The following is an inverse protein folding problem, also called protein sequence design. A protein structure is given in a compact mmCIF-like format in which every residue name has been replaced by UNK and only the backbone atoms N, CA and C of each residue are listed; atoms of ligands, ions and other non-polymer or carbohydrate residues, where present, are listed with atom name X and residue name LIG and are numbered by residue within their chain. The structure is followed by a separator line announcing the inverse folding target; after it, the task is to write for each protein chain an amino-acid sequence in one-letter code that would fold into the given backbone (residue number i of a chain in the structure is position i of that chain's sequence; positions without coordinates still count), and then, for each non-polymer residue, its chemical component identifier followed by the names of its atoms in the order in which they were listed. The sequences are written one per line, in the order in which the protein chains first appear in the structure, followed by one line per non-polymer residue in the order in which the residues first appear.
data_IF_656629154047
#
_entry.id   IF_656629154047
#
_cell.length_a   1.000
_cell.length_b   1.000
_cell.length_c   1.000
_cell.angle_alpha   90.00
_cell.angle_beta   90.00
_cell.angle_gamma   90.00
#
_symmetry.space_group_name_H-M   'P 1'
#
loop_
_entity.id
_entity.type
_entity.pdbx_description
1 polymer ?
#
# COMPACT_ATOMS: atom_id res chain seq x y z
N UNK A 1 12.80 0.37 -2.41
CA UNK A 1 11.96 0.90 -3.14
C UNK A 1 10.60 0.64 -2.43
N UNK A 2 9.76 1.75 -2.31
CA UNK A 2 8.61 1.50 -1.19
C UNK A 2 7.68 2.15 -2.29
N UNK A 3 6.10 1.01 -2.59
CA UNK A 3 5.04 1.31 -2.99
C UNK A 3 3.85 1.83 -2.07
N UNK A 4 3.40 3.14 -2.01
CA UNK A 4 2.00 3.39 -0.98
C UNK A 4 1.01 3.95 -1.85
N UNK A 5 -0.09 4.20 -1.06
CA UNK A 5 -1.03 4.60 -1.79
C UNK A 5 -1.18 6.01 -0.96
N UNK A 6 -1.69 7.17 -1.96
CA UNK A 6 -1.64 8.54 -1.49
C UNK A 6 -1.87 9.09 -0.48
N UNK A 7 -2.70 8.19 0.23
CA UNK A 7 -3.88 8.73 1.53
C UNK A 7 -3.18 8.14 2.32
N UNK A 8 -1.79 6.84 2.27
CA UNK A 8 -0.90 6.86 3.50
C UNK A 8 0.03 6.44 3.51
N UNK A 9 1.11 7.78 3.39
CA UNK A 9 2.44 7.74 2.94
C UNK A 9 3.33 7.00 3.87
N UNK A 10 4.11 6.42 3.80
CA UNK A 10 5.15 5.22 4.76
C UNK A 10 5.12 6.04 5.61
N UNK A 11 5.80 5.81 6.81
CA UNK A 11 5.94 6.57 8.34
C UNK A 11 7.35 7.02 8.17
N UNK A 12 7.62 8.45 8.47
CA UNK A 12 8.93 9.15 8.44
C UNK A 12 9.56 8.56 9.25
N UNK A 13 8.94 8.20 10.34
CA UNK A 13 10.07 7.96 11.60
C UNK A 13 10.89 6.32 11.10
N UNK A 14 10.01 5.59 10.10
CA UNK A 14 10.55 3.99 9.25
C UNK A 14 11.40 4.26 8.44
N UNK A 15 11.17 5.16 7.51
CA UNK A 15 11.73 6.08 6.10
C UNK A 15 13.33 6.55 6.97
N UNK A 16 13.04 7.74 7.87
CA UNK A 16 14.56 7.64 9.00
C UNK A 16 14.91 6.06 9.59
N UNK A 17 14.53 5.22 10.35
CA UNK A 17 15.07 4.24 10.77
C UNK A 17 15.97 3.88 9.44
N UNK A 18 15.21 2.94 8.19
CA UNK A 18 15.31 2.14 7.12
C UNK A 18 16.95 3.13 7.00
N UNK A 19 17.36 4.32 6.58
CA UNK A 19 18.28 4.73 6.26
C UNK A 19 19.26 4.95 7.68
N UNK A 20 19.27 5.11 8.61
CA UNK A 20 19.93 4.81 9.84
C UNK A 20 20.65 3.53 9.67
N UNK A 21 20.15 2.80 9.53
CA UNK A 21 20.36 0.84 9.15
C UNK A 21 21.22 1.10 7.78
N UNK A 22 21.30 1.86 7.02
CA UNK A 22 22.09 1.82 5.87
C UNK A 22 21.97 2.31 4.84
N UNK A 23 20.20 1.90 4.47
CA UNK A 23 19.21 1.32 2.97
C UNK A 23 18.80 2.60 2.70
N UNK A 24 19.39 2.91 0.96
CA UNK A 24 18.74 4.16 0.18
C UNK A 24 17.08 3.70 0.21
N UNK A 25 16.88 4.92 0.74
CA UNK A 25 14.90 4.65 1.14
C UNK A 25 14.49 5.48 -0.51
N UNK A 26 13.35 4.89 -1.21
CA UNK A 26 13.10 5.48 -2.64
C UNK A 26 11.63 4.96 -2.12
N UNK A 27 10.82 6.08 -2.17
CA UNK A 27 9.40 6.57 -2.23
C UNK A 27 8.62 7.16 -3.42
N UNK A 28 8.12 6.49 -4.04
CA UNK A 28 7.42 7.03 -5.11
C UNK A 28 5.73 7.00 -5.30
N UNK A 29 5.33 8.06 -5.71
CA UNK A 29 3.55 8.11 -6.15
C UNK A 29 3.38 6.88 -7.11
N UNK A 30 2.20 6.23 -6.78
CA UNK A 30 1.90 5.46 -7.89
C UNK A 30 1.19 6.28 -8.93
N UNK A 31 0.65 5.94 -10.07
CA UNK A 31 -0.42 7.06 -10.98
C UNK A 31 -1.61 6.89 -10.32
N UNK A 32 -2.14 8.50 -10.66
CA UNK A 32 -3.18 9.06 -9.90
C UNK A 32 -2.75 9.20 -8.51
N UNK A 33 -1.73 9.85 -8.13
CA UNK A 33 -1.34 10.17 -6.90
C UNK A 33 -0.45 11.19 -6.69
N UNK A 34 0.01 11.82 -5.79
CA UNK A 34 0.72 13.12 -5.79
C UNK A 34 1.53 13.71 -7.05
N UNK A 35 2.53 13.86 -7.27
CA UNK A 35 3.35 14.20 -8.48
C UNK A 35 3.73 13.69 -9.42
N UNK A 36 3.32 12.24 -9.13
CA UNK A 36 2.92 11.48 -10.54
C UNK A 36 1.75 11.35 -11.53
N UNK A 37 1.61 10.62 -12.78
CA UNK A 37 0.80 10.88 -14.10
C UNK A 37 -0.47 10.97 -13.44
N UNK A 38 -1.58 11.78 -13.54
CA UNK A 38 -2.93 11.85 -13.63
C UNK A 38 -3.64 11.62 -14.61
N UNK A 39 -4.49 10.38 -14.77
CA UNK A 39 -5.09 10.33 -16.24
C UNK A 39 -6.24 11.08 -15.97
N UNK A 40 -6.88 10.47 -17.69
CA UNK A 40 -8.12 11.24 -18.00
C UNK A 40 -9.18 10.00 -16.99
N UNK A 41 -10.22 10.03 -15.99
CA UNK A 41 -11.12 9.89 -15.17
C UNK A 41 -12.23 9.19 -16.09
N UNK A 42 -12.20 9.43 -17.61
CA UNK A 42 -13.12 9.23 -18.66
C UNK A 42 -12.32 7.84 -19.12
N UNK A 43 -11.19 7.88 -19.07
CA UNK A 43 -10.58 6.95 -19.61
C UNK A 43 -9.13 6.20 -19.41
N UNK A 44 -9.33 5.91 -17.91
CA UNK A 44 -8.44 5.31 -17.16
C UNK A 44 -7.51 4.09 -18.21
N UNK A 45 -6.36 4.57 -18.62
CA UNK A 45 -5.60 3.77 -19.64
C UNK A 45 -4.79 2.37 -18.77
N UNK A 46 -4.64 2.18 -17.31
CA UNK A 46 -3.78 1.35 -16.98
C UNK A 46 -4.20 0.23 -15.62
N UNK A 47 -3.77 -1.02 -15.83
CA UNK A 47 -3.88 -1.87 -14.96
C UNK A 47 -2.87 -1.87 -13.68
N UNK A 48 -3.47 -3.31 -13.14
CA UNK A 48 -2.81 -3.50 -11.72
C UNK A 48 -1.11 -3.64 -12.07
N UNK A 49 -0.96 -4.53 -13.22
CA UNK A 49 0.34 -4.79 -14.15
C UNK A 49 1.18 -3.83 -14.53
N UNK A 50 0.21 -2.62 -15.04
CA UNK A 50 1.06 -1.28 -15.46
C UNK A 50 1.84 -1.07 -13.99
N UNK A 51 1.29 -1.02 -13.29
CA UNK A 51 1.44 0.07 -11.78
C UNK A 51 2.76 -0.96 -10.94
N UNK A 52 2.59 -2.52 -11.70
CA UNK A 52 4.01 -3.63 -11.15
C UNK A 52 4.81 -3.60 -12.28
N UNK A 53 4.84 -2.54 -13.25
CA UNK A 53 6.02 -2.86 -14.42
C UNK A 53 6.72 -1.06 -13.58
N UNK A 54 5.79 -0.27 -13.07
CA UNK A 54 6.05 1.19 -12.60
C UNK A 54 7.16 1.23 -11.58
N UNK A 55 6.93 -0.10 -10.85
CA UNK A 55 7.54 -0.07 -9.62
C UNK A 55 9.16 -0.68 -10.12
N UNK A 56 9.13 -1.70 -10.73
CA UNK A 56 10.70 -2.05 -11.59
C UNK A 56 11.24 -1.09 -12.19
N UNK A 57 10.68 -0.22 -13.30
CA UNK A 57 11.04 0.98 -14.00
C UNK A 57 11.55 2.09 -12.72
N UNK A 58 10.58 2.21 -11.77
CA UNK A 58 11.19 3.48 -10.53
C UNK A 58 12.48 2.55 -10.09
N UNK A 59 12.92 1.24 -9.81
CA UNK A 59 13.90 0.43 -9.05
C UNK A 59 15.29 1.04 -10.17
N UNK A 60 15.21 0.89 -11.37
CA UNK A 60 15.99 1.00 -12.62
C UNK A 60 16.29 1.87 -12.73
N UNK A 61 15.36 3.49 -12.63
CA UNK A 61 15.36 4.79 -12.58
C UNK A 61 16.37 5.44 -11.07
N UNK A 62 16.39 4.43 -10.01
CA UNK A 62 17.44 4.66 -9.25
C UNK A 62 18.98 3.95 -9.20
N UNK A 63 19.40 3.24 -10.28
CA UNK A 63 20.49 2.54 -10.57
C UNK A 63 20.47 1.33 -9.68
N UNK A 64 19.11 0.49 -9.53
CA UNK A 64 19.21 -0.73 -8.85
C UNK A 64 19.63 -2.32 -9.95
N UNK A 65 19.60 -1.88 -10.90
CA UNK A 65 19.89 -2.56 -11.81
C UNK A 65 20.82 -3.81 -11.76
N UNK A 66 21.94 -3.47 -11.30
CA UNK A 66 22.88 -4.25 -10.80
C UNK A 66 22.94 -4.63 -9.17
N UNK A 67 21.73 -4.53 -8.57
CA UNK A 67 21.76 -4.50 -6.89
C UNK A 67 20.33 -4.76 -6.90
N UNK A 68 19.25 -5.77 -6.91
CA UNK A 68 18.12 -6.03 -6.79
C UNK A 68 17.19 -5.60 -5.77
N UNK A 69 16.70 -4.99 -5.36
CA UNK A 69 15.70 -3.60 -4.75
C UNK A 69 14.69 -4.28 -3.41
N UNK A 70 14.91 -4.31 -2.48
CA UNK A 70 14.46 -4.39 -1.02
C UNK A 70 12.76 -3.62 -1.74
N UNK A 71 11.57 -4.71 -2.13
CA UNK A 71 10.39 -4.01 -2.62
C UNK A 71 9.38 -3.83 -1.29
N UNK A 72 8.48 -3.07 -1.06
CA UNK A 72 8.03 -2.84 0.14
C UNK A 72 6.65 -2.33 -0.32
N UNK A 73 5.55 -2.85 0.05
CA UNK A 73 4.18 -2.37 -0.36
C UNK A 73 3.72 -2.48 0.88
N UNK A 74 2.37 -1.08 0.34
CA UNK A 74 1.44 -1.43 1.77
C UNK A 74 -0.16 -1.28 1.11
N UNK A 75 -0.99 -2.21 1.89
CA UNK A 75 -2.59 -2.03 1.07
C UNK A 75 -2.51 -2.33 -0.33
N UNK A 76 -2.80 -1.47 -1.23
CA UNK A 76 -2.79 -1.88 -3.00
C UNK A 76 -1.41 -1.51 -3.36
N UNK A 77 -0.98 -0.78 -2.36
CA UNK A 77 0.90 -1.30 -2.94
C UNK A 77 0.98 -2.40 -2.55
N UNK A 78 0.74 -3.34 -1.62
CA UNK A 78 0.97 -4.61 -1.41
C UNK A 78 0.63 -5.53 -2.31
N UNK A 79 -0.61 -5.14 -3.61
CA UNK A 79 -0.51 -5.95 -4.21
C UNK A 79 0.22 -5.95 -5.54
N UNK A 80 0.40 -4.69 -5.86
CA UNK A 80 1.46 -4.43 -6.78
C UNK A 80 2.64 -5.18 -6.41
N UNK A 81 3.34 -4.62 -5.29
CA UNK A 81 4.27 -5.29 -5.03
C UNK A 81 4.53 -6.96 -4.86
N UNK A 82 2.96 -7.78 -4.93
CA UNK A 82 3.19 -9.41 -5.34
C UNK A 82 3.19 -9.74 -6.79
N UNK A 83 2.41 -9.11 -7.52
CA UNK A 83 2.20 -9.11 -9.10
C UNK A 83 3.90 -8.51 -9.31
N UNK A 84 4.46 -7.45 -9.26
CA UNK A 84 5.57 -6.92 -8.98
C UNK A 84 6.86 -8.30 -8.99
N UNK A 85 6.84 -8.56 -7.96
CA UNK A 85 7.63 -10.06 -7.43
C UNK A 85 7.89 -10.80 -7.94
N UNK A 86 6.08 -11.11 -9.04
CA UNK A 86 5.84 -12.14 -9.80
C UNK A 86 6.30 -12.19 -11.35
N UNK A 87 6.35 -11.29 -11.52
CA UNK A 87 6.21 -10.73 -13.23
C UNK A 87 7.52 -10.39 -13.57
N UNK A 88 7.96 -9.52 -12.68
CA UNK A 88 9.73 -9.21 -12.54
C UNK A 88 11.23 -10.38 -12.10
N UNK A 89 10.95 -11.51 -12.38
CA UNK A 89 11.28 -12.23 -11.22
C UNK A 89 13.16 -11.77 -11.51
N UNK A 90 13.46 -11.82 -10.10
CA UNK A 90 15.16 -11.26 -10.03
C UNK A 90 15.19 -9.69 -10.19
N UNK A 91 14.57 -8.93 -9.96
CA UNK A 91 14.17 -7.39 -10.11
C UNK A 91 14.18 -7.06 -8.51
N UNK A 92 13.84 -7.78 -7.78
CA UNK A 92 13.65 -7.63 -6.35
C UNK A 92 14.77 -8.81 -5.40
N UNK A 93 15.42 -8.35 -4.09
CA UNK A 93 16.20 -9.24 -3.25
C UNK A 93 15.24 -9.62 -2.08
N UNK A 94 14.12 -9.25 -2.04
CA UNK A 94 13.42 -9.03 -0.79
C UNK A 94 12.03 -8.80 -1.01
N UNK A 95 10.90 -8.80 0.00
CA UNK A 95 9.64 -8.22 0.21
C UNK A 95 9.03 -7.87 1.19
N UNK A 96 8.87 -6.92 1.55
CA UNK A 96 7.85 -6.59 2.30
C UNK A 96 6.60 -5.87 2.12
N UNK A 97 5.08 -6.50 2.85
CA UNK A 97 3.96 -6.76 2.35
C UNK A 97 3.34 -6.33 3.87
N UNK A 98 2.81 -5.04 3.84
CA UNK A 98 2.20 -4.32 4.66
C UNK A 98 0.53 -4.55 4.71
N UNK A 99 -0.01 -4.63 5.59
CA UNK A 99 -1.82 -4.33 5.61
C UNK A 99 -1.90 -4.84 4.53
N UNK A 100 -2.33 -6.08 3.96
CA UNK A 100 -2.48 -6.02 2.43
C UNK A 100 -3.04 -7.56 2.35
N UNK A 101 -3.61 -8.30 1.24
CA UNK A 101 -4.34 -9.31 1.09
C UNK A 101 -3.62 -10.08 -0.09
N UNK A 102 -3.89 -11.53 -0.63
CA UNK A 102 -3.35 -12.44 -1.63
C UNK A 102 -3.95 -11.97 -3.14
N UNK A 103 -5.77 -11.24 -2.77
CA UNK A 103 -6.47 -11.37 -4.12
C UNK A 103 -6.51 -9.90 -4.67
N UNK A 104 -7.27 -9.53 -5.34
CA UNK A 104 -7.29 -8.37 -5.99
C UNK A 104 -8.71 -8.02 -5.78
N UNK A 105 -8.60 -6.40 -5.73
CA UNK A 105 -9.94 -5.76 -5.28
C UNK A 105 -11.10 -6.92 -6.35
N UNK A 106 -12.65 -6.97 -5.31
CA UNK A 106 -13.50 -7.36 -5.74
C UNK A 106 -14.18 -8.55 -4.91
N UNK A 107 -14.50 -9.72 -5.08
CA UNK A 107 -14.75 -10.74 -4.07
C UNK A 107 -13.50 -11.49 -3.84
N UNK A 108 -13.71 -12.00 -2.47
CA UNK A 108 -12.49 -12.62 -1.56
C UNK A 108 -12.83 -14.54 -1.95
N UNK A 109 -11.58 -15.34 -1.75
CA UNK A 109 -11.80 -16.26 -1.38
C UNK A 109 -12.12 -16.89 -0.15
N UNK A 110 -13.30 -17.85 -0.56
CA UNK A 110 -14.08 -18.52 1.20
C UNK A 110 -13.13 -18.93 1.87
N UNK A 111 -11.70 -18.82 1.73
CA UNK A 111 -10.81 -19.85 3.46
C UNK A 111 -10.19 -17.93 3.70
N UNK A 112 -10.27 -16.66 3.01
CA UNK A 112 -9.93 -15.71 3.86
C UNK A 112 -10.92 -14.29 3.88
N UNK A 113 -10.73 -13.67 5.07
CA UNK A 113 -11.35 -13.20 5.81
C UNK A 113 -11.63 -11.95 5.03
N UNK A 114 -13.07 -11.40 4.53
CA UNK A 114 -13.12 -10.48 3.84
C UNK A 114 -12.92 -8.75 4.75
N UNK A 115 -13.49 -7.60 4.46
CA UNK A 115 -13.57 -6.45 4.95
C UNK A 115 -14.48 -6.50 6.20
N UNK A 116 -14.50 -5.73 7.59
CA UNK A 116 -15.44 -5.90 8.28
C UNK A 116 -16.67 -4.61 7.77
N UNK A 117 -17.98 -5.94 7.58
CA UNK A 117 -19.21 -5.07 7.16
C UNK A 117 -19.45 -3.95 7.59
N UNK A 118 -19.16 -3.80 8.78
CA UNK A 118 -19.72 -2.32 9.73
C UNK A 118 -18.96 -1.39 9.33
N UNK A 119 -17.57 -1.60 9.75
CA UNK A 119 -16.24 -0.96 9.07
C UNK A 119 -16.55 -0.08 7.62
N UNK A 120 -16.76 -1.09 6.75
CA UNK A 120 -17.09 -0.69 5.48
C UNK A 120 -18.34 0.51 5.11
N UNK A 121 -19.41 0.01 6.14
CA UNK A 121 -20.34 0.75 5.82
C UNK A 121 -20.47 1.94 6.45
N UNK A 122 -19.92 2.77 7.52
CA UNK A 122 -19.36 3.48 7.81
C UNK A 122 -18.52 4.36 6.87
N UNK A 123 -17.46 4.03 6.90
CA UNK A 123 -16.65 4.30 5.36
C UNK A 123 -17.78 5.23 4.18
N UNK A 124 -18.51 3.81 3.61
CA UNK A 124 -19.34 4.53 2.37
C UNK A 124 -20.18 5.55 3.13
N UNK A 125 -20.52 5.57 4.07
CA UNK A 125 -22.19 6.62 4.69
C UNK A 125 -21.01 7.92 4.66
N UNK A 126 -19.47 8.14 4.62
CA UNK A 126 -18.57 9.25 5.02
C UNK A 126 -19.15 10.40 3.86
N UNK A 127 -19.81 11.15 4.27
CA UNK A 127 -19.90 12.35 2.97
C UNK A 127 -18.40 12.87 2.21
N UNK A 128 -18.74 13.06 1.07
CA UNK A 128 -17.77 13.55 -0.09
C UNK A 128 -17.66 14.49 -0.14
N UNK A 129 -16.10 14.87 0.71
CA UNK A 129 -16.07 16.44 0.69
C UNK A 129 -15.53 17.33 -0.45
N UNK A 130 -15.35 18.29 -0.11
CA UNK A 130 -14.65 19.03 -1.30
C UNK A 130 -13.31 18.97 -1.39
N UNK A 131 -12.90 17.79 -2.49
CA UNK A 131 -11.42 17.97 -2.98
C UNK A 131 -10.37 18.89 -3.16
N UNK A 132 -11.06 19.88 -3.49
CA UNK A 132 -10.24 21.59 -3.71
C UNK A 132 -9.86 21.92 -2.21
N UNK A 133 -10.62 21.60 -1.66
CA UNK A 133 -10.02 22.46 0.17
C UNK A 133 -9.71 21.38 0.82
N UNK A 134 -8.23 21.99 1.03
CA UNK A 134 -7.03 21.56 1.98
C UNK A 134 -7.80 20.27 3.34
N UNK A 135 -8.66 21.42 3.80
CA UNK A 135 -8.88 21.21 5.56
C UNK A 135 -10.34 20.33 5.27
N UNK A 136 -10.98 20.31 4.13
CA UNK A 136 -11.92 19.45 4.23
C UNK A 136 -11.35 17.89 3.66
N UNK A 137 -10.34 17.68 2.88
CA UNK A 137 -9.73 16.76 2.20
C UNK A 137 -8.59 15.83 3.88
N UNK A 138 -8.33 16.85 4.87
CA UNK A 138 -7.73 16.16 5.71
C UNK A 138 -8.59 16.05 6.87
N UNK A 139 -9.30 16.90 7.28
CA UNK A 139 -10.68 16.25 8.17
C UNK A 139 -11.43 15.12 7.32
N UNK A 140 -11.76 14.57 6.24
CA UNK A 140 -11.62 13.08 5.74
C UNK A 140 -10.69 12.36 6.26
N UNK A 141 -9.55 12.27 6.28
CA UNK A 141 -8.71 11.64 6.21
C UNK A 141 -8.94 11.32 7.70
N UNK A 142 -9.20 12.14 8.56
CA UNK A 142 -8.98 11.66 10.13
C UNK A 142 -10.20 11.26 10.12
N UNK A 143 -11.31 11.44 10.00
CA UNK A 143 -12.19 10.51 10.05
C UNK A 143 -12.66 8.91 9.57
N UNK A 144 -12.00 8.72 8.12
CA UNK A 144 -11.81 7.02 7.90
C UNK A 144 -10.14 6.48 8.65
N UNK A 145 -9.72 7.24 8.90
CA UNK A 145 -8.21 6.65 9.84
C UNK A 145 -9.13 6.35 11.63
N UNK A 146 -10.08 7.22 12.05
CA UNK A 146 -11.05 6.91 13.19
C UNK A 146 -11.44 5.60 13.27
N UNK A 147 -12.65 5.77 11.98
CA UNK A 147 -13.17 4.62 11.39
C UNK A 147 -12.40 3.13 11.68
N UNK A 148 -11.25 3.31 10.93
CA UNK A 148 -9.97 2.30 11.04
C UNK A 148 -9.49 2.08 11.82
N UNK A 149 -9.33 2.42 12.89
CA UNK A 149 -8.78 2.29 14.74
C UNK A 149 -7.65 2.90 14.37
N UNK A 150 -7.27 3.79 13.40
CA UNK A 150 -5.69 4.16 13.42
C UNK A 150 -5.42 5.54 14.06
N UNK A 151 -4.37 6.35 13.77
CA UNK A 151 -4.58 7.59 14.14
C UNK A 151 -5.13 8.89 13.83
N UNK A 152 -6.32 9.60 14.16
CA UNK A 152 -6.88 10.75 13.48
C UNK A 152 -5.95 11.78 12.79
N UNK A 153 -4.92 12.11 14.06
CA UNK A 153 -4.05 13.60 13.64
C UNK A 153 -2.91 12.95 13.08
N UNK A 154 -2.62 11.96 13.04
CA UNK A 154 -1.26 11.64 11.97
C UNK A 154 -2.28 11.29 10.59
N UNK A 155 -3.16 10.96 10.28
CA UNK A 155 -3.80 10.73 9.19
C UNK A 155 -4.54 11.87 8.40
N UNK A 156 -4.28 13.31 9.23
CA UNK A 156 -5.17 14.63 8.77
C UNK A 156 -3.73 15.07 8.63
N UNK A 157 -2.41 15.12 9.41
CA UNK A 157 -1.12 15.82 9.06
C UNK A 157 -0.60 15.06 7.55
N UNK A 158 -0.80 13.61 7.27
CA UNK A 158 -0.33 12.74 6.00
C UNK A 158 -1.35 13.57 4.81
N UNK A 159 -2.87 13.94 5.18
CA UNK A 159 -2.83 14.11 3.76
C UNK A 159 -3.09 15.71 3.78
N UNK A 160 -2.51 16.45 4.45
CA UNK A 160 -2.33 18.20 4.39
C UNK A 160 -1.20 17.83 3.73
N UNK A 161 -0.42 16.98 3.95
CA UNK A 161 0.97 17.13 3.43
C UNK A 161 0.98 16.58 1.70
N UNK A 162 0.24 15.54 1.38
CA UNK A 162 0.09 14.64 0.39
C UNK A 162 -0.50 15.94 -0.62
N UNK A 163 -2.23 16.47 0.15
CA UNK A 163 -2.54 17.91 -0.69
C UNK A 163 -1.57 19.09 -1.35
N UNK A 164 -0.96 19.43 -0.34
CA UNK A 164 -0.06 20.59 -0.65
C UNK A 164 1.41 20.09 -1.73
N UNK A 165 1.47 18.56 -2.04
CA UNK A 165 2.35 18.55 -2.98
C UNK A 165 1.53 18.13 -4.22
N UNK A 166 0.28 17.92 -4.31
CA UNK A 166 -0.27 17.65 -5.58
C UNK A 166 -0.92 18.83 -6.56
N UNK A 167 -0.43 18.85 -7.62
CA UNK A 167 -0.69 20.10 -8.50
C UNK A 167 -1.66 20.09 -8.60
N UNK A 168 -2.09 21.61 -8.44
CA UNK A 168 -3.28 22.19 -8.97
C UNK A 168 -4.69 21.81 -8.61
N UNK A 169 -5.70 21.65 -9.73
CA UNK A 169 -6.86 20.66 -10.12
C UNK A 169 -6.50 19.50 -9.59
N UNK A 170 -5.54 18.70 -9.57
CA UNK A 170 -5.61 17.11 -9.88
C UNK A 170 -5.82 16.62 -8.57
N UNK A 171 -6.26 16.90 -7.71
CA UNK A 171 -6.50 16.06 -6.29
C UNK A 171 -7.75 15.43 -5.96
N UNK A 172 -8.52 16.18 -6.54
CA UNK A 172 -10.00 15.87 -7.16
C UNK A 172 -10.18 14.52 -8.16
N UNK A 173 -9.71 14.87 -9.46
CA UNK A 173 -9.57 13.72 -10.20
C UNK A 173 -8.64 13.05 -9.68
N UNK A 174 -7.31 12.66 -8.97
CA UNK A 174 -6.64 11.70 -8.68
C UNK A 174 -7.56 10.76 -8.08
N UNK A 175 -8.22 11.64 -6.53
CA UNK A 175 -8.92 10.51 -5.96
C UNK A 175 -10.43 10.07 -6.86
N UNK A 176 -11.16 10.74 -7.50
CA UNK A 176 -11.99 10.07 -8.15
C UNK A 176 -11.24 8.22 -9.10
N UNK A 177 -10.09 8.88 -9.51
CA UNK A 177 -9.48 7.46 -10.54
C UNK A 177 -9.34 6.78 -9.39
N UNK A 178 -8.29 6.98 -8.02
CA UNK A 178 -8.72 6.22 -6.90
C UNK A 178 -9.85 5.51 -6.50
N UNK A 179 -10.62 5.73 -6.35
CA UNK A 179 -12.05 5.39 -6.36
C UNK A 179 -12.07 4.30 -7.21
N UNK A 180 -12.16 5.11 -8.71
CA UNK A 180 -12.73 3.75 -9.76
C UNK A 180 -11.61 2.80 -9.66
N UNK A 181 -10.30 2.76 -9.97
CA UNK A 181 -9.35 2.11 -9.81
C UNK A 181 -9.29 1.08 -8.99
N UNK A 182 -9.91 0.96 -7.37
CA UNK A 182 -10.40 0.07 -6.64
C UNK A 182 -11.26 -0.95 -6.95
N UNK A 183 -12.50 0.13 -7.20
CA UNK A 183 -13.58 -0.72 -7.69
C UNK A 183 -14.08 -1.54 -9.15
N UNK A 184 -13.48 -1.04 -10.09
CA UNK A 184 -13.93 -1.23 -11.31
C UNK A 184 -13.11 -1.49 -12.17
N UNK A 185 -11.96 -0.86 -12.10
CA UNK A 185 -10.75 -0.30 -13.23
C UNK A 185 -9.66 -0.90 -13.63
N UNK A 186 -8.91 -1.41 -12.38
CA UNK A 186 -7.93 -2.36 -12.86
C UNK A 186 -8.09 -3.54 -13.09
N UNK A 187 -7.59 -4.08 -14.07
CA UNK A 187 -7.35 -5.30 -14.90
C UNK A 187 -6.78 -5.96 -13.93
N UNK A 188 -6.78 -6.57 -13.61
CA UNK A 188 -6.00 -7.42 -11.82
C UNK A 188 -6.23 -9.26 -13.08
N UNK A 189 -6.31 -9.55 -13.82
CA UNK A 189 -5.59 -10.67 -14.36
C UNK A 189 -5.09 -10.84 -15.34
N UNK A 190 -4.27 -12.19 -15.43
CA UNK A 190 -4.40 -13.18 -14.42
C UNK A 190 -4.64 -13.29 -13.02
N UNK A 191 -5.34 -13.86 -12.05
CA UNK A 191 -4.97 -13.45 -10.36
C UNK A 191 -3.50 -13.91 -10.19
N UNK A 192 -3.57 -14.01 -9.35
CA UNK A 192 -1.52 -13.79 -9.11
C UNK A 192 -1.43 -14.49 -7.49
N UNK A 193 -2.89 -15.15 -6.50
CA UNK A 193 -2.72 -15.79 -5.48
C UNK A 193 -2.19 -16.80 -5.87
N UNK A 194 -2.56 -17.78 -6.53
CA UNK A 194 -1.91 -19.33 -6.80
C UNK A 194 -1.00 -19.14 -7.22
N UNK A 195 -0.17 -18.24 -7.12
CA UNK A 195 1.36 -18.26 -7.82
C UNK A 195 2.46 -18.10 -6.85
N UNK A 196 1.84 -17.35 -5.66
CA UNK A 196 2.57 -16.82 -4.37
C UNK A 196 3.81 -17.97 -4.19
N UNK A 197 3.34 -19.20 -4.32
CA UNK A 197 4.28 -19.91 -4.30
C UNK A 197 5.56 -20.43 -4.64
N UNK A 198 5.43 -19.15 -6.21
CA UNK A 198 6.83 -19.20 -6.50
C UNK A 198 7.56 -17.68 -6.12
N UNK A 199 7.11 -17.10 -5.49
CA UNK A 199 8.17 -16.12 -4.70
C UNK A 199 9.18 -16.86 -3.38
N UNK A 200 10.35 -16.70 -4.20
CA UNK A 200 11.36 -17.43 -3.38
C UNK A 200 12.48 -16.42 -2.44
N UNK A 201 12.28 -14.77 -2.88
CA UNK A 201 12.83 -14.16 -2.35
C UNK A 201 12.47 -14.20 -0.56
N UNK A 202 13.45 -14.05 0.15
CA UNK A 202 12.98 -13.37 1.65
C UNK A 202 11.86 -12.40 1.68
N UNK A 203 10.68 -12.84 2.35
CA UNK A 203 9.27 -12.34 2.34
C UNK A 203 9.30 -11.98 3.73
N UNK A 204 8.93 -10.46 4.09
CA UNK A 204 8.22 -10.05 5.24
C UNK A 204 6.80 -10.08 5.49
N UNK A 205 6.00 -10.33 5.93
CA UNK A 205 4.66 -9.90 6.21
C UNK A 205 4.55 -9.11 7.40
N UNK A 206 3.86 -7.89 7.08
CA UNK A 206 3.81 -6.95 8.80
C UNK A 206 2.03 -6.44 8.46
N UNK A 207 1.66 -7.12 9.44
CA UNK A 207 0.36 -6.53 9.69
C UNK A 207 -0.42 -6.29 11.15
N UNK A 208 -1.58 -5.50 11.53
CA UNK A 208 -2.02 -4.75 12.44
C UNK A 208 -3.14 -6.29 12.77
N UNK A 209 -2.94 -6.43 13.77
CA UNK A 209 -3.79 -7.23 14.92
C UNK A 209 -5.36 -6.67 14.57
N UNK A 210 -5.33 -5.55 14.59
CA UNK A 210 -6.57 -4.93 15.23
C UNK A 210 -7.18 -4.31 13.47
N UNK A 211 -6.68 -4.76 12.03
CA UNK A 211 -6.89 -4.30 10.49
C UNK A 211 -8.28 -4.69 10.66
N UNK A 212 -9.66 -3.54 10.81
CA UNK A 212 -10.82 -3.71 10.02
C UNK A 212 -11.30 -3.77 8.67
N UNK A 213 -9.75 -3.64 7.41
CA UNK A 213 -9.94 -3.22 6.30
C UNK A 213 -9.30 -4.93 5.78
N UNK A 214 -8.75 -4.53 5.88
CA UNK A 214 -7.64 -5.99 5.81
C UNK A 214 -7.38 -6.88 6.87
N UNK A 215 -8.49 -7.82 7.51
CA UNK A 215 -8.50 -8.20 8.36
C UNK A 215 -7.32 -9.17 8.77
N UNK A 216 -6.55 -9.47 9.49
CA UNK A 216 -5.01 -10.04 10.07
C UNK A 216 -4.93 -11.58 9.30
N UNK A 217 -5.82 -11.82 9.34
CA UNK A 217 -5.94 -13.80 8.91
C UNK A 217 -5.93 -13.60 6.92
N UNK A 218 -5.77 -12.20 6.09
CA UNK A 218 -4.97 -11.80 5.35
C UNK A 218 -3.07 -12.09 5.36
N UNK A 219 -2.90 -11.21 6.39
CA UNK A 219 -1.37 -11.50 6.44
C UNK A 219 -1.20 -12.79 6.79
N UNK A 220 -1.77 -13.51 7.75
CA UNK A 220 -1.33 -15.52 8.08
C UNK A 220 -1.78 -15.97 6.73
N UNK A 221 -2.60 -15.81 5.74
CA UNK A 221 -2.58 -16.43 4.21
C UNK A 221 -1.35 -16.59 3.55
N UNK A 222 -1.08 -14.82 3.71
CA UNK A 222 -0.04 -14.25 3.03
C UNK A 222 1.50 -15.20 3.33
N UNK A 223 1.72 -15.09 4.96
CA UNK A 223 2.77 -15.94 5.25
C UNK A 223 3.06 -17.69 5.31
N UNK A 224 1.70 -17.71 4.83
CA UNK A 224 1.25 -19.67 4.77
C UNK A 224 1.76 -19.99 3.38
N UNK A 225 1.62 -18.84 2.23
CA UNK A 225 1.37 -19.06 0.96
C UNK A 225 2.83 -18.62 0.03
N UNK A 226 3.46 -17.67 0.83
CA UNK A 226 4.97 -17.40 0.36
C UNK A 226 5.44 -18.20 0.93
N UNK A 227 6.76 -19.21 0.11
CA UNK A 227 7.53 -20.23 1.21
C UNK A 227 8.55 -18.95 1.64
N UNK A 228 8.67 -19.55 3.21
CA UNK A 228 9.32 -19.14 3.86
C UNK A 228 9.35 -17.36 4.18
N UNK A 229 8.53 -17.18 4.13
CA UNK A 229 7.89 -15.95 4.57
C UNK A 229 7.60 -15.42 6.21
N UNK A 230 7.58 -15.03 6.84
CA UNK A 230 7.97 -14.24 8.01
C UNK A 230 6.92 -13.31 8.48
N UNK A 231 6.01 -13.79 9.25
CA UNK A 231 4.54 -12.60 9.79
C UNK A 231 5.13 -12.21 10.76
N UNK A 232 4.86 -10.50 11.25
CA UNK A 232 5.28 -9.65 11.88
C UNK A 232 3.87 -9.33 12.19
N UNK A 233 3.03 -9.96 13.20
CA UNK A 233 2.00 -8.82 14.04
C UNK A 233 2.31 -8.15 14.58
N UNK A 234 1.32 -6.87 14.22
CA UNK A 234 1.45 -5.35 15.35
C UNK A 234 0.46 -5.13 16.51
N UNK A 235 0.92 -5.95 17.26
CA UNK A 235 -0.34 -6.00 18.74
C UNK A 235 -1.32 -4.96 18.66
N UNK A 236 -0.74 -3.84 18.75
CA UNK A 236 -1.33 -2.33 19.25
C UNK A 236 -1.71 -1.90 17.60
N UNK A 237 -1.57 -2.33 16.49
CA UNK A 237 -1.86 -1.25 14.94
C UNK A 237 -3.29 -1.84 14.72
N UNK A 238 -3.64 -0.92 13.68
CA UNK A 238 -4.62 -1.28 13.28
C UNK A 238 -4.54 -1.63 11.49
N UNK A 239 -4.88 -0.58 10.46
CA UNK A 239 -4.62 -0.70 8.95
C UNK A 239 -3.09 -0.03 9.09
N UNK A 240 -2.63 1.63 9.47
CA UNK A 240 -2.04 2.03 9.53
C UNK A 240 -0.64 1.06 10.51
N UNK A 241 0.94 1.44 9.63
CA UNK A 241 1.58 0.95 10.86
C UNK A 241 2.40 2.22 11.21
N UNK A 242 1.93 2.69 12.79
CA UNK A 242 2.18 3.89 13.83
C UNK A 242 3.98 3.73 14.13
N UNK A 243 3.27 5.14 14.21
CA UNK A 243 5.54 5.15 14.39
C UNK A 243 5.74 4.30 15.68
N UNK A 244 5.45 4.40 16.54
CA UNK A 244 5.47 3.67 17.73
C UNK A 244 6.24 2.56 17.24
N UNK A 245 5.56 1.92 16.06
CA UNK A 245 6.36 0.68 15.87
C UNK A 245 7.44 0.53 14.71
N UNK A 246 7.80 1.68 14.07
CA UNK A 246 8.69 1.96 13.60
C UNK A 246 10.23 1.20 13.51
N UNK A 247 11.08 1.09 14.85
CA UNK A 247 11.90 0.44 14.98
C UNK A 247 11.44 -0.94 15.11
N UNK A 248 10.61 -1.24 15.73
CA UNK A 248 10.48 -3.09 15.19
C UNK A 248 9.77 -3.57 13.98
N UNK A 249 9.24 -3.02 12.97
CA UNK A 249 9.39 -2.67 11.69
C UNK A 249 10.92 -3.26 10.87
N UNK A 250 11.53 -2.13 11.29
CA UNK A 250 12.67 -1.94 10.54
C UNK A 250 13.70 -2.73 11.29
N UNK A 251 13.61 -3.30 11.98
CA UNK A 251 14.64 -4.61 12.46
C UNK A 251 14.41 -5.71 11.70
N UNK A 252 13.04 -6.05 11.89
CA UNK A 252 12.35 -6.66 11.00
C UNK A 252 12.62 -6.93 9.63
N UNK A 253 12.80 -5.68 8.52
CA UNK A 253 13.15 -5.23 7.41
C UNK A 253 14.46 -5.51 7.37
N UNK A 254 15.56 -5.12 7.66
CA UNK A 254 16.76 -5.31 7.70
C UNK A 254 17.37 -6.35 8.01
N UNK A 255 16.65 -7.54 8.66
CA UNK A 255 17.06 -8.50 8.83
C UNK A 255 16.55 -9.73 7.98
N UNK A 256 16.01 -8.75 6.84
CA UNK A 256 15.99 -9.47 5.93
C UNK A 256 17.58 -9.67 4.52
#
# INVERSE_FOLDING_TARGET
LSVARPCSPWPDALCAALADGGRHVVRYDLRDSGTSTTVDPEAPAYTLRDLAADADAAALAHGLDDRPAHLVGIGVGGMVAQVAALDHPGAFAALTLAATRPVAPGPVDDDLPDHDAATMGQLFALPTPDWSDRAAVAERAAAVAAILGDDPAAARTKAERVFDRTPGTEPAIQLANQLSTVFSRLDCRPLWRERLSQLAMPTLVVHGRHDRFFPVGNGEALAREIPGARLLVLDQAATAIPDAAAAEVTTAMLAL
#
